data_IF_800105448369
#
_entry.id   IF_800105448369
#
_cell.length_a   1.000
_cell.length_b   1.000
_cell.length_c   1.000
_cell.angle_alpha   90.00
_cell.angle_beta   90.00
_cell.angle_gamma   90.00
#
_symmetry.space_group_name_H-M   'P 1'
#
loop_
_entity.id
_entity.type
_entity.pdbx_description
1 polymer ?
#
# COMPACT_ATOMS: atom_id res chain seq x y z
N UNK A 1 -29.79 -8.05 -22.08
CA UNK A 1 -28.94 -7.92 -20.70
C UNK A 1 -28.06 -8.15 -20.83
N UNK A 2 -27.02 -7.15 -19.98
CA UNK A 2 -25.46 -6.87 -20.25
C UNK A 2 -25.32 -8.10 -19.19
N UNK A 3 -23.87 -8.61 -19.91
CA UNK A 3 -23.22 -10.12 -18.77
C UNK A 3 -22.49 -9.20 -17.65
N UNK A 4 -22.92 -10.22 -16.17
CA UNK A 4 -22.64 -9.89 -15.10
C UNK A 4 -21.06 -9.16 -14.88
N UNK A 5 -20.23 -8.77 -14.29
CA UNK A 5 -19.03 -7.93 -14.12
C UNK A 5 -18.58 -9.20 -12.96
N UNK A 6 -17.44 -10.19 -13.46
CA UNK A 6 -16.82 -11.14 -12.80
C UNK A 6 -16.09 -10.68 -11.65
N UNK A 7 -16.19 -10.67 -10.89
CA UNK A 7 -15.03 -10.27 -9.53
C UNK A 7 -14.48 -11.45 -9.06
N UNK A 8 -13.16 -11.15 -8.53
CA UNK A 8 -12.60 -12.10 -7.83
C UNK A 8 -12.51 -11.04 -6.21
N UNK A 9 -12.64 -11.68 -5.17
CA UNK A 9 -12.51 -11.13 -4.00
C UNK A 9 -11.49 -11.51 -3.30
N UNK A 10 -10.01 -10.66 -3.15
CA UNK A 10 -8.61 -11.08 -2.29
C UNK A 10 -9.22 -10.19 -1.16
N UNK A 11 -8.98 -10.90 -0.13
CA UNK A 11 -8.68 -10.18 1.05
C UNK A 11 -8.56 -11.00 2.50
N UNK A 12 -7.77 -11.41 3.12
CA UNK A 12 -7.87 -12.49 4.12
C UNK A 12 -8.59 -12.52 5.46
N UNK A 13 -9.34 -11.02 5.58
CA UNK A 13 -10.74 -11.10 6.68
C UNK A 13 -12.04 -11.71 6.20
N UNK A 14 -12.20 -12.84 6.05
CA UNK A 14 -13.23 -14.08 5.95
C UNK A 14 -14.40 -13.02 6.19
N UNK A 15 -14.68 -12.09 7.38
CA UNK A 15 -16.05 -11.36 7.86
C UNK A 15 -16.24 -10.49 6.44
N UNK A 16 -15.09 -9.73 6.04
CA UNK A 16 -15.14 -8.47 5.08
C UNK A 16 -15.59 -9.68 3.70
N UNK A 17 -14.95 -10.27 3.23
CA UNK A 17 -15.08 -11.19 1.80
C UNK A 17 -16.57 -11.38 1.68
N UNK A 18 -17.06 -11.67 3.17
CA UNK A 18 -19.22 -12.46 3.47
C UNK A 18 -19.92 -11.16 3.57
N UNK A 19 -19.52 -9.98 3.74
CA UNK A 19 -19.96 -8.53 3.58
C UNK A 19 -20.16 -7.98 2.12
N UNK A 20 -18.46 -7.78 1.72
CA UNK A 20 -19.10 -7.73 0.16
C UNK A 20 -18.92 -8.59 -1.11
N UNK A 21 -19.10 -9.72 -0.54
CA UNK A 21 -19.83 -10.79 -0.94
C UNK A 21 -21.73 -10.16 -1.83
N UNK A 22 -22.19 -10.44 0.02
CA UNK A 22 -23.40 -9.51 0.02
C UNK A 22 -24.25 -8.80 -0.47
N UNK A 23 -22.90 -7.89 -0.42
CA UNK A 23 -23.43 -6.03 -0.99
C UNK A 23 -23.66 -6.49 -2.28
N UNK A 24 -22.27 -6.96 -2.93
CA UNK A 24 -22.24 -7.00 -4.45
C UNK A 24 -23.31 -7.87 -5.37
N UNK A 25 -24.12 -8.91 -4.46
CA UNK A 25 -25.52 -9.35 -5.19
C UNK A 25 -26.47 -9.00 -4.64
N UNK A 26 -26.45 -7.82 -3.93
CA UNK A 26 -27.71 -6.60 -4.38
C UNK A 26 -27.81 -6.04 -5.44
N UNK A 27 -26.33 -6.25 -6.43
CA UNK A 27 -27.19 -5.43 -7.80
C UNK A 27 -26.70 -6.44 -8.44
N UNK A 28 -27.82 -6.43 -9.57
CA UNK A 28 -27.69 -7.59 -10.87
C UNK A 28 -26.40 -7.65 -11.62
N UNK A 29 -25.82 -6.67 -11.34
CA UNK A 29 -24.61 -6.44 -12.54
C UNK A 29 -22.97 -6.62 -12.05
N UNK A 30 -23.06 -7.41 -10.81
CA UNK A 30 -22.28 -7.75 -10.14
C UNK A 30 -22.06 -9.42 -10.40
N UNK A 31 -21.23 -10.32 -10.01
CA UNK A 31 -21.31 -11.40 -9.88
C UNK A 31 -19.85 -12.25 -9.15
N UNK A 32 -19.60 -12.41 -7.83
CA UNK A 32 -18.24 -13.05 -7.31
C UNK A 32 -18.19 -14.55 -7.76
N UNK A 33 -17.17 -14.32 -9.07
CA UNK A 33 -16.86 -15.78 -9.36
C UNK A 33 -15.80 -16.81 -8.73
N UNK A 34 -14.80 -16.30 -7.72
CA UNK A 34 -14.05 -16.61 -6.90
C UNK A 34 -13.60 -15.50 -5.50
N UNK A 35 -13.12 -16.10 -4.70
CA UNK A 35 -12.53 -15.79 -3.51
C UNK A 35 -11.07 -16.29 -3.28
N UNK A 36 -10.42 -15.09 -2.68
CA UNK A 36 -8.69 -15.67 -2.36
C UNK A 36 -8.20 -15.06 -1.05
N UNK A 37 -7.85 -15.79 -0.03
CA UNK A 37 -7.14 -14.88 0.67
C UNK A 37 -5.64 -14.94 1.11
N UNK A 38 -4.90 -14.75 0.05
CA UNK A 38 -3.14 -14.23 -0.67
C UNK A 38 -3.72 -14.22 -1.69
N UNK A 39 -2.27 -13.41 -2.01
CA UNK A 39 -1.76 -13.21 -3.83
C UNK A 39 -1.59 -14.02 -4.23
N UNK A 40 -1.16 -15.20 -3.77
CA UNK A 40 -0.56 -16.35 -4.14
C UNK A 40 -2.19 -17.29 -4.84
N UNK A 41 -3.06 -17.29 -3.80
CA UNK A 41 -4.51 -18.19 -4.47
C UNK A 41 -5.11 -16.94 -5.51
N UNK A 42 -5.27 -15.91 -5.34
CA UNK A 42 -5.50 -14.87 -6.55
C UNK A 42 -4.93 -15.08 -8.07
N UNK A 43 -3.47 -15.05 -8.41
CA UNK A 43 -2.84 -15.74 -9.04
C UNK A 43 -3.13 -17.58 -10.22
N UNK A 44 -3.43 -18.31 -9.10
CA UNK A 44 -3.69 -19.28 -9.30
C UNK A 44 -5.27 -19.70 -10.09
N UNK A 45 -6.29 -18.70 -9.29
CA UNK A 45 -7.66 -18.82 -9.97
C UNK A 45 -7.77 -17.78 -11.32
N UNK A 46 -6.88 -17.01 -11.47
CA UNK A 46 -6.92 -15.56 -12.88
C UNK A 46 -6.21 -16.80 -13.66
N UNK A 47 -5.84 -18.21 -13.49
CA UNK A 47 -5.19 -18.94 -14.88
C UNK A 47 -6.48 -19.82 -15.19
N UNK A 48 -7.45 -20.10 -14.43
CA UNK A 48 -8.46 -20.81 -14.04
C UNK A 48 -10.03 -20.18 -14.71
N UNK A 49 -10.59 -19.13 -14.02
CA UNK A 49 -11.14 -18.74 -14.05
C UNK A 49 -11.55 -17.25 -14.58
N UNK A 50 -12.68 -17.29 -15.32
CA UNK A 50 -12.63 -15.83 -16.40
C UNK A 50 -12.87 -14.49 -15.26
N UNK A 51 -12.18 -13.86 -14.64
CA UNK A 51 -12.14 -12.45 -13.84
C UNK A 51 -12.12 -11.33 -14.86
N UNK A 52 -13.00 -10.48 -14.51
CA UNK A 52 -13.24 -9.15 -14.95
C UNK A 52 -11.96 -8.26 -14.63
N UNK A 53 -12.44 -8.13 -12.64
CA UNK A 53 -12.14 -7.42 -12.30
C UNK A 53 -11.43 -8.09 -10.74
N UNK A 54 -10.33 -7.91 -9.79
CA UNK A 54 -9.80 -8.02 -8.93
C UNK A 54 -9.92 -7.16 -7.75
N UNK A 55 -11.26 -7.10 -6.76
CA UNK A 55 -10.96 -6.07 -5.49
C UNK A 55 -9.72 -7.03 -4.60
N UNK A 56 -8.77 -6.14 -4.36
CA UNK A 56 -7.31 -6.89 -3.72
C UNK A 56 -7.30 -5.83 -2.39
N UNK A 57 -7.03 -6.67 -1.41
CA UNK A 57 -6.50 -6.46 -0.42
C UNK A 57 -4.79 -6.19 -0.70
N UNK A 58 -4.34 -4.82 0.38
CA UNK A 58 -2.86 -4.79 0.11
C UNK A 58 -2.25 -5.87 0.83
N UNK A 59 -3.08 -5.84 2.44
CA UNK A 59 -2.58 -6.71 3.33
C UNK A 59 -2.82 -8.32 3.76
N UNK A 60 -1.94 -8.82 2.83
CA UNK A 60 -2.50 -10.73 2.97
C UNK A 60 -1.27 -10.89 3.11
N UNK A 61 -1.66 -12.45 4.20
CA UNK A 61 -0.65 -13.45 4.05
C UNK A 61 -0.01 -14.10 3.45
N UNK A 62 1.19 -14.80 3.10
CA UNK A 62 1.84 -15.77 1.81
C UNK A 62 2.80 -14.72 1.08
N UNK A 63 1.66 -14.21 0.04
CA UNK A 63 1.55 -13.02 -1.28
C UNK A 63 0.86 -11.34 -0.80
N UNK A 64 1.36 -10.44 -0.58
CA UNK A 64 1.03 -8.94 -0.42
C UNK A 64 -0.31 -9.13 -1.69
N UNK A 65 -0.69 -7.87 -1.42
CA UNK A 65 -1.57 -7.09 -2.57
C UNK A 65 -1.03 -6.70 -3.14
N UNK A 66 0.54 -5.68 -2.75
CA UNK A 66 0.91 -5.33 -3.83
C UNK A 66 2.04 -6.01 -4.60
N UNK A 67 2.68 -7.07 -3.58
CA UNK A 67 3.66 -8.29 -5.00
C UNK A 67 2.30 -9.09 -5.97
N UNK A 68 1.62 -9.27 -5.51
CA UNK A 68 0.26 -9.73 -6.59
C UNK A 68 -0.09 -8.69 -8.04
N UNK A 69 -0.95 -7.71 -7.42
CA UNK A 69 -0.47 -6.42 -8.51
C UNK A 69 0.73 -6.62 -9.20
N UNK A 70 1.73 -6.20 -8.76
CA UNK A 70 3.18 -6.02 -9.69
C UNK A 70 3.03 -7.60 -10.43
N UNK A 71 3.02 -8.73 -9.96
CA UNK A 71 2.72 -10.05 -10.53
C UNK A 71 1.88 -9.96 -11.90
N UNK A 72 0.73 -9.76 -11.40
CA UNK A 72 -0.34 -9.76 -12.76
C UNK A 72 -0.31 -8.38 -13.42
N UNK A 73 0.62 -7.62 -13.45
CA UNK A 73 0.72 -6.62 -14.49
C UNK A 73 2.30 -6.87 -15.12
N UNK A 74 2.93 -7.41 -14.51
CA UNK A 74 4.12 -8.16 -15.10
C UNK A 74 3.86 -9.62 -16.24
N UNK A 75 2.82 -10.13 -15.69
CA UNK A 75 2.30 -11.40 -16.92
C UNK A 75 1.59 -10.84 -17.92
N UNK A 76 1.24 -9.29 -17.32
CA UNK A 76 0.37 -8.97 -19.06
C UNK A 76 -0.89 -9.24 -18.88
N UNK A 77 -1.63 -9.98 -17.68
CA UNK A 77 -2.84 -10.29 -17.42
C UNK A 77 -4.11 -9.27 -17.66
N UNK A 78 -4.76 -9.55 -18.75
CA UNK A 78 -6.00 -8.98 -19.42
C UNK A 78 -7.34 -8.80 -18.25
N UNK A 79 -7.10 -8.49 -16.78
CA UNK A 79 -8.02 -7.94 -15.81
C UNK A 79 -7.70 -7.27 -15.10
N UNK A 80 -8.94 -6.26 -14.34
CA UNK A 80 -8.80 -4.67 -14.06
C UNK A 80 -8.50 -5.21 -12.46
N UNK A 81 -7.83 -4.55 -11.65
CA UNK A 81 -7.56 -4.04 -10.53
C UNK A 81 -7.79 -2.79 -9.74
N UNK A 82 -8.93 -2.81 -8.72
CA UNK A 82 -9.55 -2.39 -7.78
C UNK A 82 -8.87 -2.58 -6.63
N UNK A 83 -7.87 -1.71 -5.98
CA UNK A 83 -7.57 -1.98 -4.31
C UNK A 83 -8.14 -1.79 -3.67
N UNK A 84 -8.29 -2.02 -2.28
CA UNK A 84 -8.91 -2.51 -1.43
C UNK A 84 -8.31 -2.12 0.29
N UNK A 85 -7.96 -1.42 0.82
CA UNK A 85 -6.74 -0.94 1.82
C UNK A 85 -7.71 0.07 2.92
N UNK A 86 -7.03 -0.31 4.14
CA UNK A 86 -6.99 0.32 5.17
C UNK A 86 -5.93 2.12 5.33
N UNK A 87 -5.19 1.83 4.71
CA UNK A 87 -4.35 2.80 4.48
C UNK A 87 -5.06 3.87 3.87
N UNK A 88 -4.91 5.42 3.82
CA UNK A 88 -5.40 6.37 2.95
C UNK A 88 -3.93 7.13 3.30
N UNK A 89 -2.75 6.85 3.30
CA UNK A 89 -1.75 7.30 3.28
C UNK A 89 -1.14 7.87 2.07
N UNK A 90 -1.08 8.72 1.53
CA UNK A 90 -0.59 9.65 0.11
C UNK A 90 0.13 8.51 -0.90
N UNK A 91 1.50 8.09 0.12
CA UNK A 91 2.70 7.17 -0.62
C UNK A 91 2.06 5.82 -1.22
N UNK A 92 1.41 4.79 -0.46
CA UNK A 92 0.62 3.90 -0.68
C UNK A 92 -0.54 4.19 -2.41
N UNK A 93 -1.25 5.35 -2.24
CA UNK A 93 -1.68 5.62 -3.22
C UNK A 93 -1.28 5.66 -4.79
N UNK A 94 -0.06 6.39 -4.64
CA UNK A 94 1.14 6.94 -5.40
C UNK A 94 1.58 5.27 -5.90
N UNK A 95 1.92 4.35 -4.97
CA UNK A 95 2.94 3.39 -5.42
C UNK A 95 1.72 2.33 -5.87
N UNK A 96 0.19 2.28 -5.50
CA UNK A 96 -0.01 1.41 -5.85
C UNK A 96 -0.55 1.80 -7.72
N UNK A 97 -0.79 3.07 -7.37
CA UNK A 97 -1.23 3.66 -8.83
C UNK A 97 -0.42 3.53 -9.92
N UNK A 98 0.95 3.89 -9.52
CA UNK A 98 2.18 3.61 -10.39
C UNK A 98 2.59 2.36 -10.93
N UNK A 99 2.08 1.43 -10.09
CA UNK A 99 1.96 -0.25 -10.46
C UNK A 99 1.45 -0.37 -11.47
N UNK A 100 0.30 -0.06 -11.59
CA UNK A 100 -0.72 -0.08 -12.45
C UNK A 100 -2.07 -0.69 -12.34
N UNK A 101 -2.47 -0.27 -11.21
CA UNK A 101 -4.01 -0.76 -10.44
C UNK A 101 -4.64 0.22 -11.10
N UNK A 102 -5.91 -0.09 -11.36
CA UNK A 102 -7.32 0.32 -11.81
C UNK A 102 -8.04 1.33 -11.11
N UNK A 103 -7.77 1.26 -9.90
CA UNK A 103 -8.84 2.07 -8.90
C UNK A 103 -8.18 1.76 -7.34
N UNK A 104 -8.60 2.71 -6.08
CA UNK A 104 -8.46 2.62 -5.00
C UNK A 104 -9.11 2.87 -4.50
N UNK A 105 -9.82 2.29 -3.22
CA UNK A 105 -10.85 2.66 -2.44
C UNK A 105 -10.37 2.36 -0.75
N UNK A 106 -10.25 3.52 -0.10
CA UNK A 106 -10.07 3.07 1.32
C UNK A 106 -11.32 1.95 1.57
N UNK A 107 -10.77 1.37 2.77
CA UNK A 107 -12.13 0.05 3.18
C UNK A 107 -13.24 0.71 4.06
N UNK A 108 -12.77 1.82 4.50
CA UNK A 108 -13.99 2.87 5.24
C UNK A 108 -14.91 3.59 4.41
N UNK A 109 -14.58 3.67 3.05
CA UNK A 109 -15.54 4.06 2.05
C UNK A 109 -16.54 3.18 1.58
N UNK A 110 -16.07 1.63 1.24
CA UNK A 110 -16.54 0.98 1.32
C UNK A 110 -18.30 0.50 0.03
N UNK A 111 -19.18 1.07 1.32
CA UNK A 111 -20.27 1.53 1.40
C UNK A 111 -21.15 2.65 0.05
N UNK A 112 -19.93 3.75 0.53
CA UNK A 112 -20.56 4.84 -0.46
C UNK A 112 -19.97 4.47 -1.96
N UNK A 113 -18.50 4.13 -2.03
CA UNK A 113 -18.21 4.31 -3.12
C UNK A 113 -17.87 2.83 -4.19
N UNK A 114 -17.99 1.61 -3.76
CA UNK A 114 -17.81 0.17 -4.15
C UNK A 114 -18.33 0.37 -5.68
N UNK A 115 -19.35 0.82 -5.72
CA UNK A 115 -19.92 0.33 -7.06
C UNK A 115 -19.62 1.66 -8.11
N UNK A 116 -19.16 2.60 -7.71
CA UNK A 116 -19.17 3.99 -8.56
C UNK A 116 -17.96 3.50 -9.29
N UNK A 117 -16.75 2.62 -8.30
CA UNK A 117 -15.45 2.38 -8.80
C UNK A 117 -15.86 1.52 -9.12
N UNK A 118 -16.05 0.31 -9.39
CA UNK A 118 -16.55 -1.13 -10.34
C UNK A 118 -16.75 -0.54 -11.24
N UNK A 119 -17.88 -0.15 -11.73
CA UNK A 119 -18.07 0.70 -12.64
C UNK A 119 -16.82 1.47 -13.63
N UNK A 120 -16.54 2.50 -12.79
CA UNK A 120 -15.88 3.62 -13.68
C UNK A 120 -14.32 2.80 -14.14
N UNK A 121 -14.17 1.47 -13.64
CA UNK A 121 -12.64 0.72 -13.88
C UNK A 121 -13.02 0.17 -14.76
N UNK A 122 -14.25 -0.87 -15.38
CA UNK A 122 -14.87 -1.40 -16.32
C UNK A 122 -15.27 -0.74 -17.24
N UNK A 123 -15.18 0.52 -17.38
CA UNK A 123 -15.42 1.97 -18.16
C UNK A 123 -13.60 2.25 -18.79
N UNK A 124 -12.72 1.30 -18.50
CA UNK A 124 -11.44 1.81 -18.97
C UNK A 124 -10.91 3.11 -18.30
N UNK A 125 -11.32 3.88 -16.95
CA UNK A 125 -10.96 4.91 -16.36
C UNK A 125 -10.74 4.60 -15.03
N UNK A 126 -9.44 5.09 -14.50
CA UNK A 126 -9.33 5.27 -13.53
C UNK A 126 -10.03 5.50 -11.97
N UNK A 127 -9.98 4.66 -10.80
CA UNK A 127 -10.78 5.41 -10.04
C UNK A 127 -10.19 5.81 -8.68
N UNK A 128 -10.33 7.05 -8.16
CA UNK A 128 -9.73 7.52 -6.56
C UNK A 128 -10.67 8.67 -6.17
N UNK A 129 -11.12 8.40 -5.39
CA UNK A 129 -11.69 9.47 -4.07
C UNK A 129 -11.44 10.71 -4.60
N UNK A 130 -12.52 11.57 -4.46
CA UNK A 130 -11.93 13.02 -4.80
C UNK A 130 -10.76 13.90 -3.33
N UNK A 131 -11.05 12.78 -2.70
CA UNK A 131 -10.08 13.48 -1.23
C UNK A 131 -8.84 12.49 -1.89
N UNK A 132 -8.73 11.21 -1.85
CA UNK A 132 -7.33 10.67 -2.92
C UNK A 132 -6.73 10.96 -4.17
N UNK A 133 -7.66 12.07 -4.63
CA UNK A 133 -7.05 12.26 -5.93
C UNK A 133 -6.15 14.04 -5.84
N UNK A 134 -7.25 14.86 -4.79
CA UNK A 134 -6.59 15.60 -4.47
C UNK A 134 -5.55 15.96 -3.57
N UNK A 135 -4.82 14.43 -2.76
CA UNK A 135 -4.36 14.41 -1.93
C UNK A 135 -2.97 13.65 -2.74
N UNK A 136 -3.00 13.00 -4.20
CA UNK A 136 -2.12 12.68 -5.35
C UNK A 136 -1.79 14.35 -5.87
N UNK A 137 -2.47 14.81 -6.32
CA UNK A 137 -1.99 15.89 -6.79
C UNK A 137 -1.50 16.67 -5.89
N UNK A 138 -1.54 17.34 -5.08
CA UNK A 138 -0.83 18.03 -3.93
C UNK A 138 0.41 17.43 -3.79
N UNK A 139 0.74 16.22 -3.87
CA UNK A 139 2.18 15.33 -3.90
C UNK A 139 3.07 15.55 -5.31
N UNK A 140 2.00 15.42 -6.04
CA UNK A 140 2.94 15.79 -7.34
C UNK A 140 3.25 17.18 -7.44
N UNK A 141 1.95 18.40 -7.37
CA UNK A 141 2.63 19.96 -6.89
C UNK A 141 3.28 20.08 -5.96
N UNK A 142 3.66 19.55 -5.22
CA UNK A 142 4.48 19.79 -3.82
C UNK A 142 4.65 18.57 -3.39
N UNK A 143 6.00 17.94 -4.14
CA UNK A 143 6.62 16.50 -3.66
C UNK A 143 6.80 17.00 -1.57
N UNK A 144 6.75 15.92 -1.20
CA UNK A 144 7.15 15.98 0.29
C UNK A 144 8.93 16.30 0.02
N UNK A 145 9.26 17.09 0.52
CA UNK A 145 10.93 17.54 0.43
C UNK A 145 11.00 16.13 1.21
N UNK A 146 12.37 15.43 0.59
CA UNK A 146 12.82 14.32 1.07
C UNK A 146 12.43 14.21 2.26
N UNK A 147 11.51 12.79 3.17
CA UNK A 147 11.21 12.74 4.01
C UNK A 147 12.34 13.63 5.45
N UNK A 148 12.52 14.35 5.66
CA UNK A 148 13.38 15.12 6.24
C UNK A 148 14.99 15.02 5.57
N UNK A 149 15.28 16.88 5.55
CA UNK A 149 16.26 16.81 5.21
C UNK A 149 17.75 16.18 6.14
N UNK A 150 17.74 14.39 6.17
CA UNK A 150 18.93 14.56 6.98
C UNK A 150 20.54 14.72 5.89
N UNK A 151 21.33 15.07 6.77
CA UNK A 151 22.69 15.21 6.49
C UNK A 151 23.33 13.82 6.33
N UNK A 152 23.74 13.48 5.52
CA UNK A 152 24.76 12.25 5.79
C UNK A 152 25.61 11.08 6.65
N UNK A 153 25.56 12.15 7.64
CA UNK A 153 25.69 11.62 9.38
C UNK A 153 24.61 11.13 10.23
N UNK A 154 23.49 12.10 9.68
CA UNK A 154 22.38 11.68 10.47
C UNK A 154 21.78 10.20 10.11
N UNK A 155 21.74 10.35 8.52
CA UNK A 155 21.45 9.17 7.95
C UNK A 155 22.03 7.88 8.06
N UNK A 156 23.54 7.65 8.60
CA UNK A 156 24.36 6.59 8.93
C UNK A 156 23.87 6.20 10.04
N UNK A 157 23.31 7.42 10.85
CA UNK A 157 23.17 6.97 11.88
C UNK A 157 21.82 6.58 12.35
N UNK A 158 21.17 6.88 11.67
CA UNK A 158 19.86 6.26 11.58
C UNK A 158 19.66 4.84 11.00
N UNK A 159 20.39 4.47 10.09
CA UNK A 159 21.15 3.47 9.84
C UNK A 159 21.19 2.36 10.72
N UNK A 160 22.19 2.62 11.56
CA UNK A 160 22.74 2.09 12.48
C UNK A 160 21.87 1.60 13.62
N UNK A 161 20.97 2.83 14.20
CA UNK A 161 20.51 2.55 15.00
C UNK A 161 18.79 1.52 14.37
N UNK A 162 18.58 1.42 13.65
CA UNK A 162 17.74 0.56 12.89
C UNK A 162 17.94 -1.01 13.35
N UNK A 163 19.10 -0.60 12.63
CA UNK A 163 19.75 -2.15 12.80
C UNK A 163 20.00 -2.44 14.01
N UNK A 164 19.48 -1.92 14.80
CA UNK A 164 20.10 -2.42 16.30
C UNK A 164 21.24 -2.22 17.12
N UNK A 165 22.04 -1.55 16.68
CA UNK A 165 23.40 -1.06 17.03
C UNK A 165 23.26 -0.08 18.29
N UNK A 166 24.41 -0.53 19.12
CA UNK A 166 24.22 0.52 20.52
C UNK A 166 25.22 1.74 20.33
N UNK A 167 25.01 2.92 20.78
CA UNK A 167 25.55 4.23 20.30
C UNK A 167 27.12 3.65 20.84
N UNK A 168 27.92 3.53 20.97
CA UNK A 168 29.00 3.06 21.22
C UNK A 168 29.80 1.99 20.36
N UNK A 169 28.99 1.14 20.01
CA UNK A 169 28.92 0.54 18.90
C UNK A 169 29.28 1.54 17.23
N UNK A 170 28.33 2.29 16.90
CA UNK A 170 28.36 3.00 16.13
C UNK A 170 29.27 4.28 16.15
N UNK A 171 29.93 4.80 17.88
CA UNK A 171 30.78 5.95 17.70
C UNK A 171 32.05 5.21 17.29
N UNK A 172 32.33 3.69 17.58
CA UNK A 172 33.52 3.03 17.16
C UNK A 172 33.36 2.88 15.65
N UNK A 173 32.45 2.55 14.59
CA UNK A 173 32.23 2.16 13.68
C UNK A 173 32.27 3.74 12.50
N UNK A 174 31.87 4.94 13.40
CA UNK A 174 31.77 6.21 12.44
C UNK A 174 33.06 6.81 12.69
N UNK A 175 34.01 5.97 13.65
CA UNK A 175 34.89 7.14 13.84
C UNK A 175 34.85 8.12 14.77
N UNK A 176 33.88 8.36 15.78
CA UNK A 176 33.30 9.53 16.35
C UNK A 176 33.36 9.62 17.65
N UNK A 177 32.66 10.34 18.53
CA UNK A 177 32.55 10.12 20.24
C UNK A 177 30.96 9.70 20.23
N UNK A 178 31.01 8.34 21.31
CA UNK A 178 29.45 8.11 21.78
C UNK A 178 28.62 9.84 22.23
N UNK A 179 29.38 10.89 22.43
CA UNK A 179 28.42 12.08 22.66
C UNK A 179 28.07 12.80 21.61
N UNK A 180 29.06 12.26 20.31
CA UNK A 180 29.00 13.16 18.57
C UNK A 180 27.34 12.37 17.97
N UNK A 181 27.37 10.86 18.35
CA UNK A 181 26.92 10.19 17.42
C UNK A 181 25.20 10.44 18.32
N UNK A 182 25.59 10.59 19.55
CA UNK A 182 24.30 10.89 20.62
C UNK A 182 23.64 12.50 19.87
N UNK A 183 24.41 13.15 19.88
CA UNK A 183 24.12 14.61 19.11
C UNK A 183 23.47 14.55 18.34
N UNK A 184 23.73 13.54 16.78
CA UNK A 184 23.10 13.21 15.68
C UNK A 184 21.96 12.62 16.27
N UNK A 185 21.69 11.58 17.07
CA UNK A 185 20.66 10.81 17.32
C UNK A 185 19.27 11.92 17.64
N UNK A 186 19.87 12.33 18.73
CA UNK A 186 18.72 13.49 19.42
C UNK A 186 18.32 14.64 17.98
N UNK A 187 19.29 14.75 17.28
CA UNK A 187 19.04 16.01 16.22
C UNK A 187 18.02 15.13 15.16
N UNK A 188 18.31 13.59 14.60
CA UNK A 188 17.65 13.10 14.06
C UNK A 188 16.28 12.68 14.27
N UNK A 189 15.79 12.41 15.91
CA UNK A 189 14.59 11.70 16.26
C UNK A 189 13.98 13.44 16.50
N UNK A 190 14.41 14.34 16.79
CA UNK A 190 13.60 15.54 16.65
C UNK A 190 13.27 16.05 15.50
N UNK A 191 14.02 16.24 14.36
CA UNK A 191 13.60 16.18 13.12
C UNK A 191 12.61 15.50 12.08
N UNK A 192 12.73 14.04 12.73
CA UNK A 192 11.86 12.96 12.59
C UNK A 192 10.62 12.83 13.19
N UNK A 193 9.94 13.93 14.17
CA UNK A 193 9.15 13.50 15.41
C UNK A 193 9.31 12.61 15.97
N UNK A 194 10.13 11.72 15.86
CA UNK A 194 10.07 10.30 17.00
C UNK A 194 10.61 10.60 18.40
N UNK A 195 10.15 10.16 19.51
CA UNK A 195 10.21 10.34 20.57
C UNK A 195 11.06 8.92 21.15
N UNK A 196 10.65 7.87 20.64
CA UNK A 196 11.21 6.64 21.12
C UNK A 196 11.70 6.02 19.85
N UNK A 197 12.92 4.68 20.06
CA UNK A 197 13.73 3.65 19.04
C UNK A 197 12.40 2.88 18.31
N UNK A 198 11.12 2.84 18.62
CA UNK A 198 10.03 2.07 18.26
C UNK A 198 9.14 3.14 16.97
N UNK A 199 9.24 4.03 17.11
CA UNK A 199 8.62 5.02 16.22
C UNK A 199 9.96 5.80 15.05
N UNK A 200 11.18 5.56 15.57
CA UNK A 200 12.23 5.73 14.69
C UNK A 200 11.98 4.45 13.41
N UNK A 201 12.24 3.54 14.00
CA UNK A 201 12.37 2.32 13.17
C UNK A 201 11.23 2.00 12.26
N UNK A 202 9.69 2.14 12.95
CA UNK A 202 8.58 2.21 12.09
C UNK A 202 8.64 3.48 11.10
N UNK A 203 9.40 4.61 11.34
CA UNK A 203 9.40 5.58 10.32
C UNK A 203 9.91 5.27 9.54
N UNK A 204 11.45 4.48 9.84
CA UNK A 204 11.96 4.22 8.59
C UNK A 204 11.89 2.87 7.55
N UNK A 205 10.94 2.18 8.43
CA UNK A 205 10.48 1.32 7.95
C UNK A 205 9.44 1.40 6.39
N UNK A 206 8.36 2.44 7.28
CA UNK A 206 7.19 3.16 6.41
C UNK A 206 7.85 4.13 5.24
N UNK A 207 9.46 4.89 4.99
CA UNK A 207 9.57 5.62 4.47
C UNK A 207 10.96 5.05 3.36
N UNK A 208 11.01 3.42 3.69
CA UNK A 208 11.64 3.06 2.89
C UNK A 208 13.50 3.41 2.85
N UNK A 209 13.84 4.07 4.36
CA UNK A 209 15.20 5.00 4.59
C UNK A 209 16.34 3.85 4.70
N UNK A 210 16.10 2.56 4.59
CA UNK A 210 16.54 1.18 4.45
C UNK A 210 16.84 0.66 3.16
N UNK A 211 18.27 0.60 2.77
CA UNK A 211 18.49 -0.25 1.66
C UNK A 211 18.68 -1.60 2.33
#
# INVERSE_FOLDING_TARGET
MTKPINILLADDHRILRTGLKLLLSSQGDFHVAAEASNGREVLDILKTTPVDVVLLDLSMPVMSGLDCLKEIKRRGLAVKILVLTMYSEQQYIKEVMTQGADGYICKDAIDTELFQALRTVMDGRRYLSAEDAHTLLNSLIDPPKDPVDLSAREREVLTYLVHGYSLAAIADTLHSSIKTVSTYKSRLMQKLGCTTKSELVDYALAHKLLK
#
